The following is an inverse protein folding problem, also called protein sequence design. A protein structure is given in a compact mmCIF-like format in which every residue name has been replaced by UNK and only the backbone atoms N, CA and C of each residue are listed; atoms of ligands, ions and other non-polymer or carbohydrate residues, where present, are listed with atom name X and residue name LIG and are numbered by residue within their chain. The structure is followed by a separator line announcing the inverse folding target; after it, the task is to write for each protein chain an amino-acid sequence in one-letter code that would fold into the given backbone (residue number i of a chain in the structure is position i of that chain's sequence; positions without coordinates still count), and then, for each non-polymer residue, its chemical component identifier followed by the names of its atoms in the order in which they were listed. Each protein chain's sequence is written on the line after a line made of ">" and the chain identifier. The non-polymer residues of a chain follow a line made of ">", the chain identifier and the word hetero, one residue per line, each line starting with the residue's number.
data_IF_587017054102
#
_entry.id   IF_587017054102
#
_cell.length_a   1.000
_cell.length_b   1.000
_cell.length_c   1.000
_cell.angle_alpha   90.00
_cell.angle_beta   90.00
_cell.angle_gamma   90.00
#
_symmetry.space_group_name_H-M   'P 1'
#
loop_
_entity.id
_entity.type
_entity.pdbx_description
1 polymer ?
#
# COMPACT_ATOMS: atom_id res chain seq x y z
N UNK A 1 1.12 -2.16 -47.23
CA UNK A 1 2.31 -3.50 -47.08
C UNK A 1 3.13 -2.60 -45.98
N UNK A 2 2.88 -2.35 -45.32
CA UNK A 2 2.44 -3.02 -43.89
C UNK A 2 3.85 -3.43 -43.22
N UNK A 3 4.35 -3.33 -42.10
CA UNK A 3 5.08 -4.34 -41.80
C UNK A 3 5.77 -3.39 -40.19
N UNK A 4 5.14 -4.53 -39.02
CA UNK A 4 5.68 -4.19 -37.72
C UNK A 4 7.21 -4.05 -37.38
N UNK A 5 7.62 -3.64 -38.30
CA UNK A 5 9.01 -3.55 -38.01
C UNK A 5 9.58 -4.58 -38.21
N UNK A 6 11.81 -4.92 -37.70
CA UNK A 6 12.10 -6.43 -38.11
C UNK A 6 11.57 -7.07 -36.87
N UNK A 7 11.04 -9.06 -37.30
CA UNK A 7 10.33 -9.55 -36.62
C UNK A 7 11.39 -9.44 -35.49
N UNK A 8 11.44 -9.56 -33.92
CA UNK A 8 12.17 -9.91 -33.43
C UNK A 8 12.68 -11.44 -33.29
N UNK A 9 13.62 -11.89 -33.38
CA UNK A 9 14.43 -13.32 -33.07
C UNK A 9 13.53 -13.78 -32.25
N UNK A 10 12.96 -15.54 -32.43
CA UNK A 10 12.81 -16.27 -31.26
C UNK A 10 13.51 -16.07 -30.20
N UNK A 11 14.74 -16.33 -30.49
CA UNK A 11 15.73 -16.62 -29.36
C UNK A 11 15.60 -15.43 -28.36
N UNK A 12 15.16 -14.19 -29.16
CA UNK A 12 15.40 -12.71 -28.72
C UNK A 12 14.54 -13.10 -27.90
N UNK A 13 12.91 -12.89 -28.21
CA UNK A 13 11.81 -13.14 -27.83
C UNK A 13 11.29 -14.34 -26.26
N UNK A 14 12.56 -15.50 -26.77
CA UNK A 14 12.45 -16.45 -25.72
C UNK A 14 13.31 -16.05 -24.19
N UNK A 15 14.60 -15.16 -24.56
CA UNK A 15 15.10 -14.47 -23.40
C UNK A 15 14.31 -13.04 -22.70
N UNK A 16 13.00 -12.65 -23.50
CA UNK A 16 12.01 -11.65 -22.86
C UNK A 16 10.93 -12.61 -22.48
N UNK A 17 10.64 -13.47 -23.01
CA UNK A 17 9.42 -14.45 -22.41
C UNK A 17 9.10 -15.52 -21.55
N UNK A 18 10.60 -16.22 -21.39
CA UNK A 18 11.07 -17.19 -21.01
C UNK A 18 12.12 -17.56 -20.21
N UNK A 19 11.63 -16.73 -18.80
CA UNK A 19 11.74 -17.27 -17.31
C UNK A 19 13.60 -17.72 -17.51
N UNK A 20 14.69 -16.49 -16.91
CA UNK A 20 15.75 -16.74 -16.23
C UNK A 20 15.47 -16.41 -14.57
N UNK A 21 14.78 -17.57 -14.27
CA UNK A 21 15.36 -17.64 -13.03
C UNK A 21 15.22 -16.90 -11.71
N UNK A 22 14.48 -15.85 -11.39
CA UNK A 22 14.36 -15.02 -10.14
C UNK A 22 12.98 -15.17 -9.93
N UNK A 23 12.83 -16.16 -8.93
CA UNK A 23 11.56 -16.03 -8.29
C UNK A 23 11.70 -15.21 -7.31
N UNK A 24 11.09 -14.37 -7.26
CA UNK A 24 10.97 -13.01 -6.75
C UNK A 24 9.51 -13.40 -5.41
N UNK A 25 10.28 -14.37 -4.84
CA UNK A 25 9.37 -14.41 -3.28
C UNK A 25 9.72 -13.13 -2.82
N UNK A 26 7.95 -12.35 -2.70
CA UNK A 26 8.05 -10.90 -2.00
C UNK A 26 7.32 -11.08 -0.96
N UNK A 27 8.03 -12.02 -0.19
CA UNK A 27 7.09 -11.63 1.62
C UNK A 27 7.28 -10.58 2.33
N UNK A 28 5.95 -10.06 2.27
CA UNK A 28 5.29 -9.12 2.78
C UNK A 28 5.14 -9.47 4.43
N UNK A 29 5.67 -9.44 5.13
CA UNK A 29 5.91 -9.38 7.29
C UNK A 29 5.28 -8.46 7.61
N UNK A 30 4.22 -8.37 7.89
CA UNK A 30 4.04 -7.26 8.81
C UNK A 30 3.46 -7.85 10.07
N UNK A 31 4.12 -7.73 11.03
CA UNK A 31 3.74 -8.12 12.81
C UNK A 31 3.67 -6.70 13.34
N UNK A 32 2.62 -6.66 13.81
CA UNK A 32 1.85 -5.25 15.29
C UNK A 32 1.43 -6.21 15.94
N UNK A 33 2.05 -5.41 17.05
CA UNK A 33 2.07 -5.66 18.17
C UNK A 33 1.86 -4.54 19.16
N UNK A 34 0.63 -4.39 20.11
CA UNK A 34 0.35 -3.32 21.41
C UNK A 34 -0.53 -3.22 22.04
N UNK A 35 -0.09 -2.64 23.28
CA UNK A 35 -1.48 -3.14 24.43
C UNK A 35 -1.61 -1.19 25.20
N UNK A 36 -2.66 -1.63 25.18
CA UNK A 36 -3.34 -0.15 26.30
C UNK A 36 -4.00 -0.83 27.04
N UNK A 37 -3.38 -0.31 28.26
CA UNK A 37 -3.81 -0.80 29.75
C UNK A 37 -3.57 0.56 30.54
N UNK A 38 -4.05 -0.04 32.02
CA UNK A 38 -4.02 1.52 32.65
C UNK A 38 -4.38 2.88 32.39
N UNK A 39 -5.16 2.71 31.82
CA UNK A 39 -5.70 4.09 31.21
C UNK A 39 -6.90 4.40 32.34
N UNK A 40 -7.02 5.65 32.67
CA UNK A 40 -8.33 6.20 33.12
C UNK A 40 -8.58 7.86 32.65
N UNK A 41 -9.46 8.26 31.70
CA UNK A 41 -9.92 9.01 31.37
C UNK A 41 -11.04 10.24 32.33
N UNK A 42 -11.10 11.22 33.08
CA UNK A 42 -12.03 11.77 33.45
C UNK A 42 -11.46 13.15 32.86
N UNK A 43 -13.25 13.84 32.93
CA UNK A 43 -13.53 15.23 32.93
C UNK A 43 -12.91 15.57 30.86
N UNK A 44 -13.05 14.31 30.58
CA UNK A 44 -12.77 14.20 29.12
C UNK A 44 -14.16 14.59 28.46
N UNK A 45 -13.53 15.95 27.54
CA UNK A 45 -14.44 16.32 26.10
C UNK A 45 -13.46 16.06 24.73
N UNK A 46 -14.30 15.25 23.93
CA UNK A 46 -13.79 14.74 22.65
C UNK A 46 -14.08 15.09 21.73
N UNK A 47 -12.99 15.90 20.72
CA UNK A 47 -13.46 16.57 19.43
C UNK A 47 -14.19 15.92 18.46
N UNK A 48 -14.68 16.79 17.40
CA UNK A 48 -15.34 16.21 15.97
C UNK A 48 -14.31 15.60 15.27
N UNK A 49 -14.08 14.01 15.28
CA UNK A 49 -13.33 13.31 13.95
C UNK A 49 -13.84 13.42 13.09
N UNK A 50 -14.22 14.73 12.00
CA UNK A 50 -14.18 15.05 11.24
C UNK A 50 -13.75 15.17 9.75
N UNK A 51 -13.32 14.69 8.65
CA UNK A 51 -13.38 14.80 7.67
C UNK A 51 -14.33 15.34 7.00
N UNK A 52 -14.23 16.83 6.35
CA UNK A 52 -15.40 17.49 4.98
C UNK A 52 -15.66 17.01 3.80
N UNK A 53 -16.66 17.67 3.12
CA UNK A 53 -16.39 17.35 1.63
C UNK A 53 -14.89 18.35 1.35
N UNK A 54 -14.60 17.06 0.48
CA UNK A 54 -12.84 17.63 -0.79
C UNK A 54 -11.80 17.33 -0.25
N UNK A 55 -12.21 17.00 1.50
CA UNK A 55 -10.73 16.78 2.10
C UNK A 55 -9.64 15.40 0.87
N UNK A 56 -9.80 14.90 0.18
CA UNK A 56 -9.51 13.99 -0.65
C UNK A 56 -9.53 14.10 -1.68
N UNK A 57 -10.18 15.38 -2.30
CA UNK A 57 -10.43 15.76 -4.33
C UNK A 57 -9.19 15.70 -4.43
N UNK A 58 -8.89 14.99 -5.45
CA UNK A 58 -7.55 14.67 -6.17
C UNK A 58 -6.64 14.58 -5.49
N UNK A 59 -6.72 13.14 -4.58
CA UNK A 59 -5.71 12.73 -3.74
C UNK A 59 -5.48 11.39 -5.08
N UNK A 60 -4.52 10.94 -5.45
CA UNK A 60 -3.97 10.08 -5.94
C UNK A 60 -2.53 9.10 -5.65
N UNK A 61 -2.64 8.08 -6.12
CA UNK A 61 -1.58 7.14 -5.12
C UNK A 61 -2.62 6.32 -4.25
N UNK A 62 -1.86 6.05 -2.98
CA UNK A 62 -2.34 5.30 -2.02
C UNK A 62 -3.11 6.15 -0.78
N UNK A 63 -3.96 6.85 -0.52
CA UNK A 63 -3.63 7.64 0.49
C UNK A 63 -4.77 7.02 1.44
N UNK A 64 -4.18 6.78 2.69
CA UNK A 64 -4.55 6.26 4.27
C UNK A 64 -4.95 7.46 5.29
N UNK A 65 -5.67 7.22 5.89
CA UNK A 65 -6.59 7.67 6.82
C UNK A 65 -6.75 7.87 8.15
N UNK A 66 -6.31 8.02 9.12
CA UNK A 66 -7.09 7.23 10.41
C UNK A 66 -7.57 8.48 11.11
N UNK A 67 -8.67 8.08 11.55
CA UNK A 67 -9.26 9.07 12.10
C UNK A 67 -9.61 8.38 13.49
N UNK A 68 -9.34 9.33 14.78
CA UNK A 68 -9.42 9.14 16.06
C UNK A 68 -9.90 9.70 17.26
N UNK A 69 -11.20 9.83 17.51
CA UNK A 69 -11.09 10.45 18.72
C UNK A 69 -11.58 10.04 20.20
N UNK A 70 -11.21 10.35 21.02
CA UNK A 70 -11.65 9.38 22.22
C UNK A 70 -10.07 9.45 22.72
N UNK A 71 -10.20 9.14 24.03
CA UNK A 71 -9.00 8.80 24.55
C UNK A 71 -8.86 7.29 25.09
N UNK A 72 -7.66 6.71 25.44
CA UNK A 72 -6.97 5.17 25.19
C UNK A 72 -7.25 4.39 23.92
N UNK A 73 -7.02 5.45 22.94
CA UNK A 73 -6.51 4.70 21.49
C UNK A 73 -5.42 4.40 21.56
N UNK A 74 -5.15 2.76 21.36
CA UNK A 74 -4.06 2.77 20.53
C UNK A 74 -4.28 2.32 19.20
N UNK A 75 -4.02 2.74 17.89
CA UNK A 75 -3.72 2.49 16.36
C UNK A 75 -2.45 1.86 15.97
N UNK A 76 -2.82 0.57 15.12
CA UNK A 76 -2.16 -0.35 14.51
C UNK A 76 -2.22 0.11 13.26
N UNK A 77 -1.56 0.50 12.34
CA UNK A 77 -2.04 0.62 10.94
C UNK A 77 -0.86 0.37 9.85
N UNK A 78 -1.01 -0.37 8.58
CA UNK A 78 0.80 0.07 8.06
C UNK A 78 -0.08 -0.81 6.89
N UNK A 79 0.46 -0.33 5.81
CA UNK A 79 0.46 -0.62 4.25
C UNK A 79 1.70 -1.58 3.76
N UNK A 80 1.40 -2.82 3.47
CA UNK A 80 2.59 -2.85 2.43
C UNK A 80 2.13 -3.32 1.12
N UNK A 81 3.14 -2.53 0.19
CA UNK A 81 3.37 -2.05 -1.60
C UNK A 81 4.17 -2.96 -1.88
N UNK A 82 3.91 -4.17 -2.69
CA UNK A 82 4.92 -4.93 -3.10
C UNK A 82 4.70 -4.42 -5.01
N UNK A 83 5.65 -3.97 -5.92
CA UNK A 83 5.73 -3.55 -7.30
C UNK A 83 6.52 -4.42 -7.96
N UNK A 84 6.36 -4.92 -8.92
CA UNK A 84 7.05 -5.78 -10.02
C UNK A 84 6.74 -5.35 -11.16
N UNK A 85 8.18 -4.35 -11.96
CA UNK A 85 7.83 -3.91 -13.02
C UNK A 85 8.47 -5.23 -14.05
N UNK A 86 7.84 -5.38 -15.25
CA UNK A 86 8.26 -6.62 -16.15
C UNK A 86 8.40 -5.43 -17.13
N UNK A 87 9.29 -5.56 -18.42
CA UNK A 87 9.45 -4.77 -19.56
C UNK A 87 8.34 -5.31 -20.43
#
# INVERSE_FOLDING_TARGET
>A
MDGFGQAVSAGTLGHYSGGNGNISVQAGIQTMTGTVSNDTATNVTTGANTISGDSFSNASGLPSVIQNTGNNVLIQSGVIVNVQMKP
#
